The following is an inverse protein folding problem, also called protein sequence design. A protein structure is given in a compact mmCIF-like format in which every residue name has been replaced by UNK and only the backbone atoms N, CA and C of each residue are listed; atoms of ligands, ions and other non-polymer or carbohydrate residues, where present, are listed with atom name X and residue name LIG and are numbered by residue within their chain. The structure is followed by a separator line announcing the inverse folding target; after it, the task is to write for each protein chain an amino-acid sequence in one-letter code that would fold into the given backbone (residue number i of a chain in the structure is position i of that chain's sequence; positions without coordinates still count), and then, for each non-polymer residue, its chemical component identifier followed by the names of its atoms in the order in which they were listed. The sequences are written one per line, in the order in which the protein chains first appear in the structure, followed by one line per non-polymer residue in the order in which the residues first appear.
data_IF_752777724813
#
_entry.id   IF_752777724813
#
_cell.length_a   1.000
_cell.length_b   1.000
_cell.length_c   1.000
_cell.angle_alpha   90.00
_cell.angle_beta   90.00
_cell.angle_gamma   90.00
#
_symmetry.space_group_name_H-M   'P 1'
#
loop_
_entity.id
_entity.type
_entity.pdbx_description
1 polymer ?
#
# COMPACT_ATOMS: atom_id res chain seq x y z
N UNK A 1 6.89 18.09 -22.22
CA UNK A 1 6.92 16.57 -21.71
C UNK A 1 8.12 15.89 -20.85
N UNK A 2 8.85 17.24 -20.45
CA UNK A 2 9.92 17.00 -19.12
C UNK A 2 8.94 17.07 -17.97
N UNK A 3 8.00 18.37 -18.20
CA UNK A 3 7.24 18.68 -17.12
C UNK A 3 6.76 17.50 -16.29
N UNK A 4 6.53 16.15 -17.05
CA UNK A 4 5.67 15.17 -16.37
C UNK A 4 6.35 13.86 -16.25
N UNK A 5 7.56 14.18 -16.39
CA UNK A 5 8.20 13.26 -16.29
C UNK A 5 9.05 13.40 -14.68
N UNK A 6 9.22 14.92 -14.33
CA UNK A 6 9.94 15.33 -13.41
C UNK A 6 8.39 15.34 -12.03
N UNK A 7 7.37 15.44 -12.16
CA UNK A 7 6.26 15.07 -11.42
C UNK A 7 6.04 13.81 -10.82
N UNK A 8 6.33 12.95 -11.93
CA UNK A 8 6.65 11.48 -11.92
C UNK A 8 7.83 11.06 -10.89
N UNK A 9 8.61 11.29 -11.28
CA UNK A 9 9.85 11.29 -10.74
C UNK A 9 9.90 11.89 -9.13
N UNK A 10 8.88 12.56 -9.03
CA UNK A 10 8.59 13.91 -7.23
C UNK A 10 7.78 12.42 -6.73
N UNK A 11 6.49 11.91 -7.87
CA UNK A 11 5.67 11.22 -6.66
C UNK A 11 6.37 9.86 -6.51
N UNK A 12 6.98 9.37 -7.49
CA UNK A 12 8.10 8.12 -7.37
C UNK A 12 8.69 7.89 -6.24
N UNK A 13 9.46 9.56 -5.84
CA UNK A 13 10.44 9.62 -5.19
C UNK A 13 9.59 9.44 -3.07
N UNK A 14 8.40 10.67 -3.30
CA UNK A 14 7.87 10.75 -1.89
C UNK A 14 7.16 9.19 -1.63
N UNK A 15 6.65 8.73 -2.59
CA UNK A 15 6.24 6.85 -2.56
C UNK A 15 7.58 6.27 -1.42
N UNK A 16 8.53 6.61 -1.83
CA UNK A 16 9.27 5.67 -1.80
C UNK A 16 10.11 6.22 -0.18
N UNK A 17 10.07 7.33 -0.33
CA UNK A 17 10.11 7.83 0.98
C UNK A 17 9.38 8.18 2.11
N UNK A 18 7.96 7.82 1.81
CA UNK A 18 7.08 7.38 2.62
C UNK A 18 7.50 5.84 2.90
N UNK A 19 7.34 4.85 2.28
CA UNK A 19 7.98 3.53 2.47
C UNK A 19 9.05 3.44 3.58
N UNK A 20 9.58 4.05 3.02
CA UNK A 20 11.19 4.43 4.12
C UNK A 20 10.95 4.43 5.20
N UNK A 21 9.82 5.57 5.18
CA UNK A 21 9.81 5.90 6.96
C UNK A 21 8.69 5.59 7.77
N UNK A 22 8.01 4.77 7.12
CA UNK A 22 7.04 3.84 7.37
C UNK A 22 7.88 2.16 7.81
N UNK A 23 9.40 2.24 7.24
CA UNK A 23 9.98 1.02 7.43
C UNK A 23 10.97 1.75 8.95
N UNK A 24 10.75 3.21 9.26
CA UNK A 24 11.51 3.86 10.07
C UNK A 24 10.69 3.63 11.59
N UNK A 25 9.35 4.18 11.31
CA UNK A 25 8.63 4.22 12.75
C UNK A 25 8.40 2.77 13.08
N UNK A 26 7.87 2.70 13.86
CA UNK A 26 8.12 1.61 14.98
C UNK A 26 7.70 0.10 14.52
N UNK A 27 8.35 -0.64 14.13
CA UNK A 27 8.17 -1.99 13.04
C UNK A 27 7.36 -2.78 14.15
N UNK A 28 6.95 -2.84 15.15
CA UNK A 28 6.04 -3.43 15.80
C UNK A 28 4.56 -3.33 15.90
N UNK A 29 4.61 -1.98 15.70
CA UNK A 29 3.03 -2.07 14.90
C UNK A 29 2.60 -2.47 13.95
N UNK A 30 1.64 -3.69 14.31
CA UNK A 30 0.89 -4.42 13.44
C UNK A 30 -0.22 -3.53 12.44
N UNK A 31 -0.44 -2.63 13.15
CA UNK A 31 -2.21 -1.48 13.04
C UNK A 31 -1.36 -0.85 11.76
N UNK A 32 -0.17 -0.50 11.92
CA UNK A 32 0.30 0.78 11.12
C UNK A 32 0.96 -0.26 9.69
N UNK A 33 1.26 -1.17 9.80
CA UNK A 33 1.59 -2.14 8.55
C UNK A 33 0.77 -2.04 8.01
N UNK A 34 -0.65 -3.26 8.72
CA UNK A 34 -1.89 -3.44 8.01
C UNK A 34 -2.58 -2.82 7.10
N UNK A 35 -2.54 -1.34 7.84
CA UNK A 35 -3.24 -0.06 7.19
C UNK A 35 -2.62 0.48 6.38
N UNK A 36 -1.53 0.62 6.10
CA UNK A 36 -0.67 0.71 5.17
C UNK A 36 -0.78 -0.13 3.37
N UNK A 37 -0.46 -1.38 4.17
CA UNK A 37 -0.67 -2.53 3.06
C UNK A 37 -2.02 -2.45 2.61
N UNK A 38 -3.07 -2.04 3.01
CA UNK A 38 -4.50 -2.46 2.98
C UNK A 38 -5.08 -1.21 2.00
N UNK A 39 -4.03 0.01 2.16
CA UNK A 39 -4.24 1.43 1.32
C UNK A 39 -3.85 1.49 -0.12
N UNK A 40 -2.72 0.58 0.30
CA UNK A 40 -1.28 0.37 -0.89
C UNK A 40 -2.45 -0.54 -2.01
N UNK A 41 -2.80 -1.74 -1.42
CA UNK A 41 -3.77 -2.82 -2.49
C UNK A 41 -4.78 -2.68 -2.65
N UNK A 42 -5.36 -1.99 -1.61
CA UNK A 42 -6.51 -1.46 -2.38
C UNK A 42 -6.79 -0.35 -3.29
N UNK A 43 -6.03 0.53 -3.37
CA UNK A 43 -5.77 1.40 -4.30
C UNK A 43 -5.34 1.02 -5.67
N UNK A 44 -4.34 0.01 -5.41
CA UNK A 44 -3.55 -0.35 -6.70
C UNK A 44 -4.67 -1.42 -7.68
N UNK A 45 -5.11 -1.97 -6.70
CA UNK A 45 -6.61 -3.00 -7.00
C UNK A 45 -7.43 -2.72 -7.86
N UNK A 46 -7.74 -1.54 -7.14
CA UNK A 46 -9.39 -0.69 -7.73
C UNK A 46 -8.81 -0.53 -8.95
N UNK A 47 -7.73 0.49 -8.98
CA UNK A 47 -7.53 0.86 -10.40
C UNK A 47 -7.23 -0.40 -11.41
N UNK A 48 -6.32 -1.73 -11.01
CA UNK A 48 -6.43 -2.62 -11.88
C UNK A 48 -7.78 -3.31 -11.95
N UNK A 49 -8.63 -3.37 -11.29
CA UNK A 49 -9.88 -4.10 -11.12
C UNK A 49 -10.68 -2.95 -12.17
N UNK A 50 -10.65 -1.53 -12.08
CA UNK A 50 -11.97 -1.08 -12.71
C UNK A 50 -11.33 -0.51 -14.56
N UNK A 51 -9.64 -1.06 -14.10
CA UNK A 51 -9.32 -0.96 -16.06
C UNK A 51 -10.04 -2.44 -16.52
N UNK A 52 -9.90 -2.98 -15.77
CA UNK A 52 -10.26 -4.80 -16.39
C UNK A 52 -11.66 -5.03 -16.43
N UNK A 53 -12.51 -4.84 -15.54
CA UNK A 53 -13.99 -5.13 -15.20
C UNK A 53 -14.68 -3.80 -14.56
N UNK A 54 -14.16 -2.62 -15.07
CA UNK A 54 -15.48 -1.78 -14.15
C UNK A 54 -15.76 -1.48 -13.23
N UNK A 55 -16.25 -0.56 -12.65
CA UNK A 55 -16.84 -0.80 -11.23
C UNK A 55 -17.13 -1.84 -10.49
N UNK A 56 -17.10 -2.80 -11.18
CA UNK A 56 -17.61 -3.68 -10.20
C UNK A 56 -15.95 -4.45 -9.85
N UNK A 57 -14.90 -4.38 -10.58
CA UNK A 57 -13.81 -5.09 -11.01
C UNK A 57 -13.22 -3.89 -9.78
N UNK A 58 -13.36 -2.57 -9.96
CA UNK A 58 -12.90 -1.58 -8.89
C UNK A 58 -13.01 -1.62 -7.31
N UNK A 59 -14.58 -2.06 -6.94
CA UNK A 59 -14.82 -2.72 -6.16
C UNK A 59 -14.40 -3.92 -5.52
N UNK A 60 -14.18 -5.09 -6.51
CA UNK A 60 -13.41 -6.19 -6.06
C UNK A 60 -12.24 -6.38 -5.96
N UNK A 61 -11.71 -5.33 -6.88
CA UNK A 61 -9.98 -5.18 -6.70
C UNK A 61 -9.49 -4.19 -5.29
N UNK A 62 -10.71 -3.29 -5.00
CA UNK A 62 -10.59 -2.90 -3.63
C UNK A 62 -10.31 -3.59 -2.07
N UNK A 63 -11.70 -4.14 -2.70
CA UNK A 63 -11.70 -5.25 -1.76
C UNK A 63 -10.81 -6.28 -1.08
N UNK A 64 -10.34 -7.07 -2.35
CA UNK A 64 -9.80 -7.81 -2.40
C UNK A 64 -7.95 -7.30 -2.25
N UNK A 65 -7.53 -6.39 -3.38
CA UNK A 65 -6.50 -5.79 -2.75
C UNK A 65 -6.20 -5.14 -1.29
N UNK A 66 -7.00 -4.62 -0.88
CA UNK A 66 -7.05 -4.27 0.45
C UNK A 66 -7.48 -4.88 1.51
N UNK A 67 -7.94 -6.01 1.50
CA UNK A 67 -7.93 -7.13 3.00
C UNK A 67 -6.74 -7.93 2.67
N UNK A 68 -6.30 -8.02 0.85
CA UNK A 68 -4.83 -8.61 1.19
C UNK A 68 -3.44 -7.75 1.67
N UNK A 69 -3.18 -6.83 1.25
CA UNK A 69 -2.53 -5.67 1.94
C UNK A 69 -2.85 -5.81 3.26
N UNK A 70 -3.65 -6.12 3.96
CA UNK A 70 -3.89 -5.51 5.68
C UNK A 70 -3.09 -6.97 6.10
N UNK A 71 -3.59 -8.29 5.64
CA UNK A 71 -3.45 -9.50 5.93
C UNK A 71 -1.84 -9.54 6.20
N UNK A 72 -1.24 -9.45 4.85
CA UNK A 72 0.40 -9.40 4.67
C UNK A 72 0.93 -8.27 5.30
N UNK A 73 0.41 -7.07 5.74
CA UNK A 73 1.15 -6.20 6.32
C UNK A 73 0.81 -7.01 7.69
N UNK A 74 -0.06 -7.50 8.26
CA UNK A 74 -0.04 -7.49 9.41
C UNK A 74 0.72 -9.11 9.75
N UNK A 75 0.60 -10.30 9.04
CA UNK A 75 1.56 -11.04 9.18
C UNK A 75 3.03 -11.09 9.08
N UNK A 76 3.82 -9.77 8.38
CA UNK A 76 5.07 -9.66 7.78
C UNK A 76 5.44 -8.93 9.08
N UNK A 77 4.20 -8.35 10.19
CA UNK A 77 4.80 -7.12 11.05
C UNK A 77 5.62 -8.15 11.80
N UNK A 78 7.06 -8.32 12.20
CA UNK A 78 7.84 -8.71 13.45
C UNK A 78 7.09 -8.58 14.75
N UNK A 79 7.35 -9.58 15.53
CA UNK A 79 6.77 -9.87 17.03
C UNK A 79 7.79 -9.14 17.70
N UNK A 80 7.23 -8.51 19.08
CA UNK A 80 7.95 -7.84 20.11
C UNK A 80 8.88 -9.10 20.88
N UNK A 81 10.63 -8.77 20.92
CA UNK A 81 11.02 -9.70 21.85
C UNK A 81 10.63 -9.56 23.10
N UNK A 82 9.66 -10.39 23.48
CA UNK A 82 9.85 -10.55 25.07
C UNK A 82 10.82 -10.90 25.89
N UNK A 83 11.79 -9.71 26.33
CA UNK A 83 12.60 -9.82 27.00
C UNK A 83 11.95 -10.24 28.53
#
# INVERSE_FOLDING_TARGET
MTHNIIRNAMTAAAFIATLALAGCGDRYDSGARAGSGALIGAGGGAAIGALAGGGTGAAIGALAGGGTGAAVGAATTPQRPRR
#
